data_IF_534602023678
#
_entry.id   IF_534602023678
#
_cell.length_a   1.000
_cell.length_b   1.000
_cell.length_c   1.000
_cell.angle_alpha   90.00
_cell.angle_beta   90.00
_cell.angle_gamma   90.00
#
_symmetry.space_group_name_H-M   'P 1'
#
loop_
_entity.id
_entity.type
_entity.pdbx_description
1 polymer ?
#
# COMPACT_ATOMS: atom_id res chain seq x y z
N UNK A 1 -14.71 -19.17 -2.65
CA UNK A 1 -14.89 -18.64 -1.24
C UNK A 1 -14.49 -17.59 -0.93
N UNK A 2 -13.22 -16.76 -0.59
CA UNK A 2 -12.81 -15.91 -0.03
C UNK A 2 -13.69 -14.78 -0.85
N UNK A 3 -13.86 -14.58 -2.28
CA UNK A 3 -14.88 -13.42 -2.64
C UNK A 3 -16.42 -13.33 -2.85
N UNK A 4 -16.92 -14.95 -2.53
CA UNK A 4 -18.16 -15.45 -2.02
C UNK A 4 -18.93 -14.88 -1.07
N UNK A 5 -18.01 -14.90 -0.09
CA UNK A 5 -18.27 -14.25 1.27
C UNK A 5 -17.76 -12.63 1.45
N UNK A 6 -16.75 -12.10 1.00
CA UNK A 6 -16.69 -10.64 1.02
C UNK A 6 -17.71 -10.30 0.22
N UNK A 7 -18.30 -10.45 -0.72
CA UNK A 7 -19.14 -10.09 -1.78
C UNK A 7 -20.63 -9.26 -0.91
N UNK A 8 -21.16 -10.47 -0.10
CA UNK A 8 -22.83 -9.94 0.68
C UNK A 8 -22.26 -9.32 1.53
N UNK A 9 -20.90 -9.02 2.73
CA UNK A 9 -20.44 -8.70 3.68
C UNK A 9 -20.66 -7.11 3.12
N UNK A 10 -19.71 -6.58 2.04
CA UNK A 10 -19.65 -5.70 1.71
C UNK A 10 -20.89 -4.74 1.20
N UNK A 11 -21.44 -5.77 0.92
CA UNK A 11 -22.79 -5.23 0.03
C UNK A 11 -23.74 -4.95 1.73
N UNK A 12 -23.62 -5.71 2.54
CA UNK A 12 -24.30 -4.89 3.94
C UNK A 12 -24.02 -4.17 4.65
N UNK A 13 -22.70 -3.77 4.53
CA UNK A 13 -21.66 -2.67 4.82
C UNK A 13 -21.94 -1.23 4.18
N UNK A 14 -22.37 -1.43 2.54
CA UNK A 14 -22.40 -0.54 2.07
C UNK A 14 -23.84 0.34 2.28
N UNK A 15 -24.91 -0.73 2.54
CA UNK A 15 -26.52 -0.28 2.80
C UNK A 15 -26.27 0.13 4.36
N UNK A 16 -25.72 -0.44 5.00
CA UNK A 16 -25.85 0.60 6.66
C UNK A 16 -24.68 1.72 6.35
N UNK A 17 -24.04 1.92 5.72
CA UNK A 17 -23.36 3.38 5.69
C UNK A 17 -24.17 4.28 4.92
N UNK A 18 -24.71 4.08 3.48
CA UNK A 18 -25.87 4.62 2.98
C UNK A 18 -27.27 5.04 3.70
N UNK A 19 -27.74 3.68 5.08
CA UNK A 19 -27.98 4.55 5.79
C UNK A 19 -28.05 5.28 6.95
N UNK A 20 -26.70 5.39 7.45
CA UNK A 20 -25.99 6.21 8.38
C UNK A 20 -26.41 7.79 7.55
N UNK A 21 -25.81 8.18 6.41
CA UNK A 21 -26.04 9.33 5.77
C UNK A 21 -27.43 9.53 5.54
N UNK A 22 -28.76 9.33 5.79
CA UNK A 22 -30.03 9.53 6.15
C UNK A 22 -30.05 10.19 7.37
N UNK A 23 -31.42 10.81 7.22
CA UNK A 23 -32.12 11.45 8.74
C UNK A 23 -32.43 10.57 9.49
N UNK A 24 -31.33 9.93 10.32
CA UNK A 24 -32.02 9.20 11.36
C UNK A 24 -31.85 9.35 12.84
N UNK A 25 -33.35 8.77 13.62
CA UNK A 25 -33.47 9.47 15.08
C UNK A 25 -31.56 8.87 15.85
N UNK A 26 -31.85 9.23 16.78
CA UNK A 26 -31.02 8.76 17.84
C UNK A 26 -30.46 7.16 17.91
N UNK A 27 -31.57 6.61 18.18
CA UNK A 27 -32.17 5.09 18.20
C UNK A 27 -31.75 4.57 17.02
N UNK A 28 -32.27 4.98 16.41
CA UNK A 28 -31.72 4.73 14.48
C UNK A 28 -30.56 4.62 14.40
N UNK A 29 -29.20 5.60 14.85
CA UNK A 29 -28.11 5.76 14.47
C UNK A 29 -27.53 4.81 15.29
N UNK A 30 -28.03 5.10 16.33
CA UNK A 30 -27.11 3.66 17.28
C UNK A 30 -27.22 2.15 16.33
N UNK A 31 -28.46 1.67 15.99
CA UNK A 31 -28.74 0.56 15.56
C UNK A 31 -27.50 0.28 14.11
N UNK A 32 -27.71 1.70 13.18
CA UNK A 32 -26.98 1.44 12.02
C UNK A 32 -25.45 1.28 12.63
N UNK A 33 -24.78 2.21 13.21
CA UNK A 33 -23.66 2.08 13.85
C UNK A 33 -23.04 0.97 14.53
N UNK A 34 -23.90 0.13 15.04
CA UNK A 34 -23.57 -1.31 15.50
C UNK A 34 -24.06 -2.31 14.62
N UNK A 35 -24.72 -1.95 13.61
CA UNK A 35 -24.35 -3.32 12.14
C UNK A 35 -23.12 -2.69 11.22
N UNK A 36 -22.69 -1.34 11.15
CA UNK A 36 -21.36 -1.04 10.64
C UNK A 36 -20.79 -1.73 11.35
N UNK A 37 -19.99 -1.44 12.60
CA UNK A 37 -18.96 -1.88 13.86
C UNK A 37 -19.04 -3.25 13.69
N UNK A 38 -20.22 -3.98 13.75
CA UNK A 38 -20.57 -5.54 13.44
C UNK A 38 -20.27 -6.29 12.32
N UNK A 39 -20.68 -5.41 11.01
CA UNK A 39 -20.12 -6.15 9.69
C UNK A 39 -18.43 -6.07 9.58
N UNK A 40 -18.12 -4.72 9.95
CA UNK A 40 -16.28 -4.92 10.16
C UNK A 40 -15.90 -5.81 10.80
N UNK A 41 -16.23 -6.14 12.28
CA UNK A 41 -15.65 -6.53 12.84
C UNK A 41 -15.80 -7.91 12.29
N UNK A 42 -16.80 -9.03 11.74
CA UNK A 42 -17.02 -9.85 10.92
C UNK A 42 -16.28 -9.99 9.93
N UNK A 43 -16.04 -9.01 8.65
CA UNK A 43 -15.00 -9.07 8.20
C UNK A 43 -13.55 -9.08 8.53
N UNK A 44 -13.13 -8.67 9.78
CA UNK A 44 -12.11 -9.22 10.05
C UNK A 44 -11.77 -11.03 10.66
N UNK A 45 -13.21 -10.97 11.10
CA UNK A 45 -13.08 -12.15 11.56
C UNK A 45 -12.89 -13.45 10.54
N UNK A 46 -13.56 -12.79 8.86
CA UNK A 46 -13.45 -14.08 8.05
C UNK A 46 -12.14 -14.18 6.88
N UNK A 47 -11.73 -12.67 7.44
CA UNK A 47 -10.25 -12.70 6.72
C UNK A 47 -9.61 -13.15 7.22
N UNK A 48 -9.14 -13.08 8.67
CA UNK A 48 -8.64 -13.86 9.42
C UNK A 48 -8.63 -15.24 9.45
N UNK A 49 -9.42 -16.21 9.26
CA UNK A 49 -10.16 -17.60 8.91
C UNK A 49 -9.79 -18.09 7.80
N UNK A 50 -9.71 -17.28 6.62
CA UNK A 50 -9.13 -16.92 5.33
C UNK A 50 -7.44 -16.91 5.10
N UNK A 51 -6.90 -16.23 5.55
CA UNK A 51 -5.90 -16.11 5.83
C UNK A 51 -4.81 -17.58 6.80
N UNK A 52 -5.62 -17.57 7.65
CA UNK A 52 -4.79 -19.14 8.41
C UNK A 52 -5.59 -20.30 7.59
N UNK A 53 -5.98 -20.30 6.63
CA UNK A 53 -6.67 -21.32 5.51
C UNK A 53 -5.49 -21.48 4.45
N UNK A 54 -5.55 -20.40 3.79
CA UNK A 54 -4.16 -20.25 2.89
C UNK A 54 -3.12 -20.46 3.16
N UNK A 55 -2.65 -20.45 4.97
CA UNK A 55 -1.18 -20.52 5.12
C UNK A 55 -1.57 -21.91 5.70
N UNK A 56 -2.13 -22.83 5.84
CA UNK A 56 -2.29 -24.21 6.19
C UNK A 56 -2.26 -25.20 4.84
N UNK A 57 -2.93 -24.30 3.97
CA UNK A 57 -2.46 -24.67 2.22
C UNK A 57 -1.50 -24.68 1.71
N UNK A 58 -0.60 -23.84 2.36
CA UNK A 58 0.97 -23.43 1.87
C UNK A 58 0.39 -22.39 0.27
N UNK A 59 -0.64 -21.52 0.69
CA UNK A 59 -1.09 -20.70 -0.59
C UNK A 59 -0.98 -19.44 0.03
N UNK A 60 0.13 -18.91 0.93
CA UNK A 60 0.45 -17.91 1.14
C UNK A 60 1.02 -17.06 0.36
N UNK A 61 0.85 -16.16 -0.80
CA UNK A 61 2.25 -15.27 -1.61
C UNK A 61 1.89 -14.27 -0.56
N UNK A 62 3.65 -13.92 -0.78
CA UNK A 62 3.78 -12.73 -0.19
C UNK A 62 4.50 -11.69 -1.16
N UNK A 63 3.76 -10.44 -1.33
CA UNK A 63 4.36 -9.49 -2.26
C UNK A 63 5.82 -8.75 -1.88
N UNK A 64 6.79 -9.05 -2.74
CA UNK A 64 8.07 -8.05 -2.88
C UNK A 64 8.70 -6.92 -3.34
N UNK A 65 8.46 -6.00 -2.41
CA UNK A 65 8.44 -4.82 -2.94
C UNK A 65 9.56 -3.82 -2.17
N UNK A 66 10.06 -2.89 -2.40
CA UNK A 66 11.09 -2.33 -1.85
C UNK A 66 10.04 -0.95 -0.63
N UNK A 67 10.15 -1.06 0.21
CA UNK A 67 9.64 -0.34 1.56
C UNK A 67 10.25 -0.07 2.49
N UNK A 68 9.66 0.80 3.33
CA UNK A 68 10.32 1.79 4.45
C UNK A 68 9.47 1.05 5.56
N UNK A 69 10.18 0.28 6.36
CA UNK A 69 10.32 0.11 7.99
C UNK A 69 9.36 1.22 8.93
N UNK A 70 10.02 2.52 8.70
CA UNK A 70 10.02 3.66 9.87
C UNK A 70 8.04 4.29 9.10
N UNK A 71 7.98 3.94 7.38
CA UNK A 71 6.80 4.57 7.42
C UNK A 71 5.56 3.38 7.69
N UNK A 72 6.12 2.16 7.49
CA UNK A 72 5.06 1.52 8.17
C UNK A 72 4.79 1.23 9.27
N UNK A 73 5.90 1.47 10.59
CA UNK A 73 5.45 1.43 11.94
C UNK A 73 4.59 3.17 11.95
N UNK A 74 5.15 4.23 11.37
CA UNK A 74 4.33 5.51 10.90
C UNK A 74 2.79 5.56 10.69
N UNK A 75 2.61 5.00 9.88
CA UNK A 75 0.89 4.55 9.19
C UNK A 75 0.34 3.32 10.33
N UNK A 76 0.73 2.70 10.96
CA UNK A 76 0.12 2.13 11.61
C UNK A 76 -0.10 3.20 13.09
N UNK A 77 0.94 3.85 13.27
CA UNK A 77 0.44 4.94 14.90
C UNK A 77 -0.56 5.34 14.70
N UNK A 78 -0.34 6.21 12.85
CA UNK A 78 -0.94 7.61 12.58
C UNK A 78 -2.88 6.44 12.99
N UNK A 79 -2.89 5.52 12.66
CA UNK A 79 -4.31 5.01 13.06
C UNK A 79 -4.92 4.88 14.17
N UNK A 80 -3.95 4.47 14.68
CA UNK A 80 -4.50 4.35 17.05
C UNK A 80 -3.76 5.01 17.02
N UNK A 81 -3.65 6.37 16.38
CA UNK A 81 -3.54 7.72 17.44
C UNK A 81 -4.69 8.37 18.30
N UNK A 82 -5.68 8.48 17.29
CA UNK A 82 -7.04 9.12 18.01
C UNK A 82 -7.14 8.10 19.29
N UNK A 83 -7.48 7.15 19.34
CA UNK A 83 -7.61 5.94 20.61
C UNK A 83 -6.88 6.18 21.43
N UNK A 84 -5.58 6.32 21.03
CA UNK A 84 -4.17 6.21 22.53
C UNK A 84 -4.87 7.85 22.92
N UNK A 85 -4.69 8.55 22.62
CA UNK A 85 -5.35 10.16 22.50
C UNK A 85 -6.77 10.20 23.65
N UNK A 86 -7.25 9.68 23.10
CA UNK A 86 -8.84 9.65 23.68
C UNK A 86 -8.75 8.56 25.36
N UNK A 87 -7.31 7.92 25.18
CA UNK A 87 -7.24 7.17 26.62
C UNK A 87 -6.41 8.14 27.26
N UNK A 88 -5.66 8.86 26.92
CA UNK A 88 -4.18 10.40 27.60
C UNK A 88 -3.12 9.17 27.58
N UNK A 89 -2.53 8.31 26.41
CA UNK A 89 -1.84 7.48 26.34
C UNK A 89 -0.62 8.14 25.46
N UNK A 90 0.90 7.94 25.98
CA UNK A 90 1.43 8.44 25.12
C UNK A 90 2.17 7.88 24.48
N UNK A 91 2.26 7.89 22.93
CA UNK A 91 2.83 6.89 22.00
C UNK A 91 4.39 7.60 21.69
N UNK A 92 5.62 6.95 21.79
CA UNK A 92 6.65 7.05 21.63
C UNK A 92 7.45 6.38 20.84
N UNK A 93 8.67 6.79 19.82
CA UNK A 93 9.24 6.07 18.52
C UNK A 93 10.39 5.90 19.11
N UNK A 94 11.09 5.63 18.62
CA UNK A 94 12.69 5.41 18.95
C UNK A 94 13.15 4.34 17.64
N UNK A 95 13.36 5.46 16.35
CA UNK A 95 13.86 4.88 15.21
C UNK A 95 14.79 5.51 14.84
N UNK A 96 15.85 4.82 13.87
CA UNK A 96 16.77 5.60 13.71
C UNK A 96 16.65 6.19 12.20
N UNK A 97 17.11 7.51 12.11
CA UNK A 97 16.22 8.23 10.60
C UNK A 97 16.29 7.22 9.55
N UNK A 98 17.85 7.12 9.34
CA UNK A 98 18.58 6.46 8.30
C UNK A 98 18.42 5.42 7.85
N UNK A 99 16.66 4.57 8.54
CA UNK A 99 17.11 2.99 8.34
C UNK A 99 16.88 2.89 6.46
N UNK A 100 17.68 1.85 6.31
CA UNK A 100 17.50 1.35 4.57
C UNK A 100 16.18 0.94 4.46
N UNK A 101 15.97 1.36 3.02
CA UNK A 101 14.48 0.43 2.36
C UNK A 101 14.91 -1.29 2.10
N UNK A 102 14.06 -2.06 2.77
CA UNK A 102 14.37 -3.25 2.51
C UNK A 102 13.31 -3.85 1.31
N UNK A 103 13.67 -5.61 1.00
CA UNK A 103 12.63 -5.87 0.06
C UNK A 103 11.45 -6.69 0.68
N UNK A 104 10.38 -6.66 0.91
CA UNK A 104 9.32 -7.75 1.27
C UNK A 104 7.96 -6.71 1.37
N UNK A 105 6.57 -7.94 2.22
CA UNK A 105 5.94 -7.01 2.02
C UNK A 105 5.29 -6.09 2.95
N UNK A 106 5.39 -5.04 2.48
CA UNK A 106 4.62 -4.02 3.07
C UNK A 106 3.13 -3.60 3.99
N UNK A 107 2.27 -4.72 3.25
CA UNK A 107 1.31 -4.46 3.94
C UNK A 107 0.96 -5.82 5.07
N UNK A 108 2.06 -7.01 4.82
CA UNK A 108 1.81 -8.22 6.06
C UNK A 108 1.85 -7.53 7.34
N UNK A 109 3.63 -6.37 6.63
CA UNK A 109 4.09 -5.78 8.31
C UNK A 109 3.12 -5.33 9.04
N UNK A 110 2.83 -4.27 8.13
CA UNK A 110 1.55 -3.36 8.75
C UNK A 110 0.16 -4.04 8.94
N UNK A 111 0.05 -5.42 8.72
CA UNK A 111 -1.29 -5.96 9.68
C UNK A 111 -0.38 -6.76 10.79
N UNK A 112 0.74 -6.90 10.87
CA UNK A 112 1.64 -7.69 12.44
C UNK A 112 1.27 -6.29 13.32
N UNK A 113 2.01 -5.35 12.59
CA UNK A 113 1.97 -4.14 13.37
C UNK A 113 0.59 -3.23 14.25
N UNK A 114 -0.46 -3.45 13.54
CA UNK A 114 -1.57 -3.00 13.84
C UNK A 114 -2.26 -3.91 14.86
N UNK A 115 -1.90 -4.94 14.98
CA UNK A 115 -2.43 -5.95 16.23
C UNK A 115 -1.70 -5.91 16.87
N UNK A 116 -0.64 -5.86 16.71
CA UNK A 116 0.25 -5.91 18.28
C UNK A 116 -0.03 -4.39 19.07
N UNK A 117 0.57 -2.87 18.15
CA UNK A 117 0.16 -1.84 18.62
C UNK A 117 -1.15 -1.71 19.09
N UNK A 118 -2.22 -2.26 18.14
CA UNK A 118 -3.85 -2.20 18.84
C UNK A 118 -3.93 -2.84 20.51
N UNK A 119 -3.16 -3.72 20.52
CA UNK A 119 -3.24 -4.70 21.84
C UNK A 119 -2.36 -3.81 22.48
N UNK A 120 -1.39 -3.54 22.29
CA UNK A 120 -0.68 -2.45 23.13
C UNK A 120 -1.85 -0.91 23.86
N UNK A 121 -1.81 -0.50 22.76
CA UNK A 121 -3.14 1.11 23.29
C UNK A 121 -4.69 0.29 23.76
N UNK A 122 -4.73 -1.10 23.34
CA UNK A 122 -6.10 -1.30 24.02
C UNK A 122 -5.91 -2.23 25.72
N UNK A 123 -5.08 -2.83 26.03
CA UNK A 123 -4.73 -3.26 27.28
C UNK A 123 -4.26 -2.21 28.17
N UNK A 124 -2.98 -1.31 27.65
CA UNK A 124 -2.91 0.21 28.12
C UNK A 124 -4.09 1.09 28.64
N UNK A 125 -4.25 1.03 30.00
CA UNK A 125 -5.62 2.13 30.73
C UNK A 125 -4.86 3.68 30.87
N UNK A 126 -3.49 3.68 30.90
CA UNK A 126 -2.75 4.43 31.59
C UNK A 126 -1.47 4.38 31.41
N UNK A 127 -0.19 5.04 30.68
CA UNK A 127 0.97 5.31 30.53
C UNK A 127 1.61 5.38 29.42
N UNK A 128 2.45 4.68 28.36
CA UNK A 128 2.64 5.17 26.60
C UNK A 128 2.96 3.70 26.69
N UNK A 129 2.82 3.67 25.25
CA UNK A 129 3.28 2.46 24.44
C UNK A 129 4.12 2.95 23.73
N UNK A 130 5.52 2.18 23.49
CA UNK A 130 6.73 2.43 23.12
C UNK A 130 7.07 1.74 21.74
N UNK A 131 7.78 1.92 20.54
CA UNK A 131 8.26 1.47 19.60
C UNK A 131 9.58 1.93 19.09
N UNK A 132 10.47 0.44 19.24
CA UNK A 132 11.72 0.91 18.79
C UNK A 132 12.10 -0.60 17.69
N UNK A 133 13.08 0.20 16.72
CA UNK A 133 13.71 -0.33 16.13
C UNK A 133 15.11 -0.53 15.90
N UNK A 134 15.66 -1.79 16.36
CA UNK A 134 16.94 -2.09 15.98
C UNK A 134 17.07 -2.97 14.61
N UNK A 135 18.33 -2.56 14.02
CA UNK A 135 18.69 -3.31 12.62
C UNK A 135 20.40 -3.69 12.52
N UNK A 136 20.39 -5.03 12.48
CA UNK A 136 21.50 -5.40 12.63
C UNK A 136 22.07 -6.45 11.15
N UNK A 137 23.12 -6.03 10.01
CA UNK A 137 23.24 -7.11 9.16
C UNK A 137 23.86 -7.58 9.27
N UNK A 138 23.12 -9.36 8.86
CA UNK A 138 23.48 -10.48 8.61
C UNK A 138 24.07 -10.99 7.28
N UNK A 139 25.04 -10.80 6.97
CA UNK A 139 25.62 -10.81 5.59
C UNK A 139 24.69 -10.60 4.40
N UNK A 140 23.63 -11.42 4.02
CA UNK A 140 22.99 -11.18 2.34
C UNK A 140 21.76 -10.65 3.04
N UNK A 141 21.24 -10.52 4.21
CA UNK A 141 19.87 -10.29 5.33
C UNK A 141 20.42 -8.95 6.15
N UNK A 142 19.31 -8.10 6.40
CA UNK A 142 19.38 -7.35 7.86
C UNK A 142 18.43 -8.08 8.38
N UNK A 143 19.08 -8.61 9.42
CA UNK A 143 18.12 -9.09 11.00
C UNK A 143 17.28 -7.05 11.91
N UNK A 144 16.16 -7.60 11.17
CA UNK A 144 15.49 -6.41 11.74
C UNK A 144 14.13 -6.74 12.98
N UNK A 145 14.65 -5.56 14.34
CA UNK A 145 13.76 -6.17 15.63
C UNK A 145 13.00 -5.12 15.49
N UNK A 146 11.83 -5.10 15.90
CA UNK A 146 10.70 -4.43 16.12
C UNK A 146 9.86 -4.35 17.30
N UNK A 147 10.56 -3.94 18.21
CA UNK A 147 9.59 -4.31 19.86
C UNK A 147 8.53 -3.03 20.13
N UNK A 148 7.67 -3.59 20.31
CA UNK A 148 6.54 -2.46 20.79
C UNK A 148 6.20 -3.07 21.95
N UNK A 149 6.34 -2.15 23.14
CA UNK A 149 6.21 -2.44 24.28
C UNK A 149 5.31 -1.40 25.51
N UNK A 150 4.45 -1.93 25.52
CA UNK A 150 3.51 -1.46 26.67
C UNK A 150 3.75 -1.43 28.05
N UNK A 151 2.77 -0.07 28.90
CA UNK A 151 2.58 -0.06 30.49
C UNK A 151 1.54 -0.86 30.64
N UNK A 152 0.54 -1.89 30.25
CA UNK A 152 -0.18 -2.04 30.44
C UNK A 152 -0.21 -3.20 31.64
N UNK A 153 -0.94 -3.86 31.61
CA UNK A 153 -1.65 -4.91 32.85
C UNK A 153 -0.86 -5.86 32.16
N UNK A 154 0.20 -6.26 31.36
CA UNK A 154 1.08 -7.10 31.59
C UNK A 154 0.24 -8.76 31.50
N UNK A 155 1.16 -9.59 31.47
CA UNK A 155 0.62 -11.60 31.13
C UNK A 155 1.36 -12.04 32.24
N UNK A 156 0.62 -13.22 32.54
CA UNK A 156 1.32 -13.76 33.62
C UNK A 156 1.93 -14.64 33.11
N UNK A 157 2.75 -15.47 33.81
CA UNK A 157 4.17 -16.37 33.51
C UNK A 157 3.64 -17.54 32.77
N UNK A 158 2.35 -17.97 33.57
CA UNK A 158 1.70 -19.14 33.05
C UNK A 158 1.21 -19.41 31.54
N UNK A 159 0.76 -18.08 30.90
CA UNK A 159 0.14 -17.92 30.22
C UNK A 159 1.02 -17.40 28.64
N UNK A 160 2.47 -17.03 29.15
CA UNK A 160 2.84 -16.48 27.91
C UNK A 160 3.24 -17.71 26.86
N UNK A 161 3.10 -18.82 26.93
CA UNK A 161 3.54 -19.69 25.93
C UNK A 161 2.49 -19.82 24.96
N UNK A 162 1.33 -19.60 26.26
CA UNK A 162 0.10 -19.73 24.91
C UNK A 162 -1.00 -18.54 24.09
N UNK A 163 -0.03 -17.14 24.21
CA UNK A 163 -0.88 -16.46 23.62
C UNK A 163 -0.53 -16.17 22.51
N UNK A 164 -0.17 -16.94 21.61
CA UNK A 164 0.08 -17.58 20.30
C UNK A 164 -0.91 -18.75 19.66
N UNK A 165 -1.22 -19.39 20.83
CA UNK A 165 -2.54 -20.51 20.36
C UNK A 165 -3.62 -19.66 19.32
N UNK A 166 -4.29 -20.60 18.89
CA UNK A 166 -5.29 -20.19 18.23
C UNK A 166 -6.82 -20.34 19.59
N UNK A 167 -7.35 -19.15 19.56
CA UNK A 167 -8.80 -18.94 20.19
C UNK A 167 -8.65 -19.20 22.03
N UNK A 168 -7.15 -18.89 21.96
CA UNK A 168 -6.68 -18.45 23.44
C UNK A 168 -7.55 -17.22 23.71
N UNK A 169 -8.19 -16.65 24.95
CA UNK A 169 -8.66 -15.90 25.61
C UNK A 169 -8.19 -15.78 26.98
N UNK A 170 -7.40 -14.56 27.51
CA UNK A 170 -6.11 -14.24 28.40
C UNK A 170 -7.31 -14.74 29.69
N UNK A 171 -9.07 -13.71 29.46
CA UNK A 171 -10.23 -14.33 31.14
C UNK A 171 -11.42 -14.08 30.37
N UNK A 172 -12.36 -14.62 30.63
CA UNK A 172 -13.94 -14.34 30.33
C UNK A 172 -14.17 -13.21 31.14
N UNK A 173 -13.67 -12.59 32.40
CA UNK A 173 -14.12 -11.44 32.85
C UNK A 173 -13.18 -10.10 31.69
N UNK A 174 -12.30 -10.54 31.59
CA UNK A 174 -11.31 -9.04 30.97
C UNK A 174 -12.19 -9.37 29.24
N UNK A 175 -11.96 -9.97 28.43
CA UNK A 175 -12.62 -10.24 27.38
C UNK A 175 -14.12 -9.58 27.31
N UNK A 176 -15.15 -9.79 27.61
CA UNK A 176 -16.14 -8.79 27.80
C UNK A 176 -16.18 -7.69 27.69
N UNK A 177 -15.29 -7.11 28.16
CA UNK A 177 -15.25 -5.79 28.21
C UNK A 177 -14.16 -5.08 27.26
N UNK A 178 -13.53 -6.07 26.16
CA UNK A 178 -12.54 -5.26 25.12
C UNK A 178 -12.29 -6.45 23.98
N UNK A 179 -13.28 -7.65 23.98
CA UNK A 179 -13.57 -8.58 22.73
C UNK A 179 -12.25 -8.71 21.95
N UNK A 180 -12.21 -9.59 21.10
CA UNK A 180 -11.71 -10.60 20.03
C UNK A 180 -11.53 -11.82 19.76
N UNK A 181 -11.24 -12.17 18.24
CA UNK A 181 -11.19 -13.20 17.82
C UNK A 181 -9.94 -14.47 18.49
N UNK A 182 -9.48 -14.08 18.88
CA UNK A 182 -8.26 -14.85 19.62
C UNK A 182 -7.54 -15.54 18.43
N UNK A 183 -7.38 -14.48 17.14
CA UNK A 183 -6.68 -15.32 16.11
C UNK A 183 -5.34 -14.17 15.75
N UNK A 184 -5.72 -13.12 16.05
CA UNK A 184 -4.73 -11.83 15.88
C UNK A 184 -3.49 -12.11 16.07
N UNK A 185 -2.95 -12.33 17.17
CA UNK A 185 -1.66 -12.68 17.34
C UNK A 185 -1.16 -14.12 16.39
N UNK A 186 -1.91 -15.41 16.61
CA UNK A 186 -1.31 -16.39 15.88
C UNK A 186 -1.46 -16.04 14.29
N UNK A 187 -2.23 -15.21 13.83
CA UNK A 187 -2.01 -14.64 12.44
C UNK A 187 -0.40 -13.54 12.14
N UNK A 188 -0.33 -12.75 13.35
CA UNK A 188 1.16 -12.23 13.18
C UNK A 188 1.73 -12.86 13.57
N UNK A 189 2.41 -13.73 14.09
CA UNK A 189 3.39 -15.04 14.02
C UNK A 189 3.72 -15.80 12.61
N UNK A 190 2.36 -16.15 11.95
CA UNK A 190 2.55 -17.39 11.30
C UNK A 190 3.21 -15.95 9.90
N UNK A 191 2.33 -14.87 9.95
CA UNK A 191 3.23 -14.01 8.74
C UNK A 191 4.61 -13.90 9.18
N UNK A 192 4.65 -13.46 10.41
CA UNK A 192 6.09 -12.99 10.73
C UNK A 192 7.37 -14.47 10.33
N UNK A 193 6.98 -15.67 10.35
CA UNK A 193 7.61 -16.73 9.97
C UNK A 193 7.41 -17.12 8.34
N UNK A 194 6.42 -16.54 7.84
CA UNK A 194 6.34 -16.70 6.11
C UNK A 194 7.41 -15.58 5.93
N UNK A 195 7.59 -14.33 6.50
CA UNK A 195 8.90 -13.37 6.09
C UNK A 195 9.68 -13.94 6.64
N UNK A 196 10.51 -14.71 6.78
CA UNK A 196 11.73 -15.00 7.53
C UNK A 196 11.88 -14.88 8.75
N UNK A 197 10.75 -14.57 9.79
CA UNK A 197 11.23 -14.23 10.98
C UNK A 197 10.39 -14.95 12.44
N UNK A 198 10.54 -14.35 12.93
CA UNK A 198 9.17 -14.95 14.08
C UNK A 198 8.40 -13.70 15.11
N UNK A 199 7.77 -13.91 15.87
CA UNK A 199 7.24 -13.20 16.88
C UNK A 199 7.77 -13.57 18.88
N UNK A 200 8.44 -12.68 19.04
CA UNK A 200 8.75 -13.18 20.85
C UNK A 200 8.21 -12.26 21.36
N UNK A 201 7.84 -12.54 22.74
CA UNK A 201 6.60 -12.00 24.00
C UNK A 201 8.13 -11.94 25.08
N UNK A 202 8.13 -10.91 26.01
CA UNK A 202 8.30 -10.91 27.50
C UNK A 202 7.51 -9.77 28.08
N UNK A 203 6.75 -10.31 29.37
CA UNK A 203 6.01 -9.80 29.81
C UNK A 203 5.84 -9.90 31.32
N UNK A 204 5.55 -8.98 32.27
CA UNK A 204 5.39 -9.54 33.44
C UNK A 204 3.83 -8.56 33.82
N UNK A 205 3.31 -9.41 34.95
CA UNK A 205 2.01 -9.12 35.18
C UNK A 205 2.18 -7.61 36.38
N UNK A 206 0.88 -6.83 35.55
CA UNK A 206 1.30 -5.66 36.11
C UNK A 206 2.46 -4.57 35.80
N UNK A 207 3.63 -4.78 34.80
CA UNK A 207 4.53 -4.32 34.92
C UNK A 207 4.27 -3.64 33.13
N UNK A 208 3.59 -4.61 32.26
CA UNK A 208 3.36 -4.58 30.99
C UNK A 208 3.83 -5.74 30.18
N UNK A 209 4.02 -5.45 28.76
CA UNK A 209 4.24 -6.25 27.83
C UNK A 209 5.26 -5.97 26.69
N UNK A 210 6.03 -6.85 26.08
CA UNK A 210 7.51 -6.14 24.71
C UNK A 210 6.91 -7.26 24.10
N UNK A 211 6.21 -7.10 22.87
CA UNK A 211 6.31 -7.38 21.82
C UNK A 211 7.24 -7.63 20.94
N UNK A 212 8.08 -8.64 20.18
CA UNK A 212 9.33 -8.11 19.31
C UNK A 212 9.08 -8.98 18.07
N UNK A 213 8.53 -8.23 17.03
CA UNK A 213 8.52 -8.95 15.48
C UNK A 213 10.00 -9.02 15.07
N UNK A 214 10.79 -9.90 15.29
CA UNK A 214 11.52 -10.12 14.33
C UNK A 214 11.64 -10.57 12.77
N UNK A 215 12.25 -10.23 12.28
CA UNK A 215 12.44 -9.98 10.49
C UNK A 215 14.04 -10.60 9.84
N UNK A 216 13.85 -11.12 8.77
CA UNK A 216 14.80 -11.13 7.82
C UNK A 216 15.17 -10.77 6.62
N UNK A 217 15.14 -9.41 6.18
CA UNK A 217 14.59 -8.81 4.94
C UNK A 217 16.18 -8.22 4.49
N UNK A 218 16.03 -8.96 2.81
CA UNK A 218 17.64 -8.02 2.37
C UNK A 218 17.10 -6.66 1.93
N UNK A 219 18.20 -6.08 2.30
CA UNK A 219 18.11 -4.19 1.50
C UNK A 219 17.98 -4.37 0.92
N UNK A 220 16.78 -3.14 0.06
CA UNK A 220 16.55 -2.99 -1.66
C UNK A 220 17.99 -1.75 -1.91
N UNK A 221 18.23 -2.80 -3.26
CA UNK A 221 19.39 -2.05 -3.93
C UNK A 221 19.04 -0.82 -4.45
N UNK A 222 20.07 0.11 -4.49
CA UNK A 222 20.14 2.07 -5.10
C UNK A 222 18.85 2.38 -3.81
N UNK A 223 19.11 2.13 -2.54
CA UNK A 223 18.15 3.22 -1.44
C UNK A 223 17.95 4.23 -1.73
N UNK A 224 19.55 5.24 -1.95
CA UNK A 224 19.80 6.36 -1.88
C UNK A 224 19.13 7.27 -3.68
N UNK A 225 18.86 6.16 -4.22
CA UNK A 225 18.00 6.98 -5.47
C UNK A 225 16.80 7.35 -5.34
N UNK A 226 16.07 6.12 -4.81
CA UNK A 226 14.61 5.67 -3.83
C UNK A 226 14.46 6.67 -3.18
N UNK A 227 14.79 6.55 -2.09
CA UNK A 227 14.36 7.38 -0.90
C UNK A 227 14.77 9.08 -1.41
N UNK A 228 15.80 9.64 -2.20
CA UNK A 228 15.40 10.65 -2.55
C UNK A 228 14.31 11.62 -3.77
N UNK A 229 14.15 9.99 -3.98
CA UNK A 229 13.02 10.37 -5.14
C UNK A 229 11.43 10.29 -4.54
N UNK A 230 11.69 9.51 -3.49
CA UNK A 230 10.49 9.67 -2.59
C UNK A 230 9.78 11.10 -1.94
N UNK A 231 10.77 12.13 -1.25
CA UNK A 231 10.72 13.14 -0.91
C UNK A 231 10.49 14.41 -1.73
N UNK A 232 10.83 14.37 -2.78
CA UNK A 232 10.79 15.77 -3.71
C UNK A 232 9.77 15.84 -4.68
N UNK A 233 8.95 16.22 -4.62
CA UNK A 233 7.71 16.58 -5.61
C UNK A 233 7.68 16.26 -7.41
N UNK A 234 7.98 15.28 -8.21
CA UNK A 234 8.31 15.51 -9.18
C UNK A 234 7.60 16.17 -10.04
N UNK A 235 8.12 16.93 -10.99
CA UNK A 235 7.60 18.41 -11.88
C UNK A 235 6.99 17.65 -13.24
N UNK A 236 5.67 17.49 -13.18
CA UNK A 236 5.45 17.00 -14.51
C UNK A 236 4.14 17.52 -15.34
N UNK A 237 3.92 17.63 -16.76
CA UNK A 237 3.07 18.21 -17.59
C UNK A 237 2.15 17.08 -17.58
N UNK A 238 1.83 16.65 -16.84
CA UNK A 238 0.57 15.10 -16.86
C UNK A 238 -0.98 16.04 -16.24
N UNK A 239 -2.19 15.23 -17.30
CA UNK A 239 -3.65 16.04 -16.56
C UNK A 239 -3.87 14.57 -16.25
N UNK A 240 -4.22 14.44 -15.04
CA UNK A 240 -4.43 13.30 -13.88
C UNK A 240 -6.01 13.57 -14.02
N UNK A 241 -6.83 12.47 -14.35
CA UNK A 241 -8.37 11.62 -14.02
C UNK A 241 -8.32 11.30 -12.36
N UNK A 242 -9.19 11.94 -10.98
CA UNK A 242 -8.92 10.86 -10.14
C UNK A 242 -10.50 10.45 -9.96
N UNK A 243 -10.63 9.52 -9.97
CA UNK A 243 -12.23 9.36 -9.66
C UNK A 243 -11.87 8.28 -8.02
N UNK A 244 -12.71 9.33 -7.18
CA UNK A 244 -13.15 8.86 -5.76
C UNK A 244 -14.34 9.69 -5.13
N UNK A 245 -15.28 8.73 -4.49
CA UNK A 245 -16.73 8.86 -3.84
C UNK A 245 -16.13 9.56 -2.39
N UNK A 246 -15.20 9.23 -2.21
CA UNK A 246 -14.56 9.77 -0.09
C UNK A 246 -13.88 10.95 -0.39
N UNK A 247 -14.61 11.95 -0.08
CA UNK A 247 -14.56 14.09 -0.23
C UNK A 247 -12.87 13.63 0.63
N UNK A 248 -12.84 13.04 1.87
CA UNK A 248 -11.39 12.86 2.29
C UNK A 248 -10.64 12.31 1.98
N UNK A 249 -10.19 11.15 1.27
CA UNK A 249 -9.52 10.83 0.20
C UNK A 249 -8.69 11.47 -0.92
N UNK A 250 -10.03 12.06 -1.47
CA UNK A 250 -10.07 12.51 -2.64
C UNK A 250 -9.41 14.21 -2.56
N UNK A 251 -9.50 14.56 -0.96
CA UNK A 251 -8.68 16.26 -0.40
C UNK A 251 -7.35 15.54 -0.44
N UNK A 252 -7.14 14.15 -0.13
CA UNK A 252 -5.58 14.02 0.30
C UNK A 252 -5.15 13.71 -1.00
N UNK A 253 -5.62 12.88 -2.09
CA UNK A 253 -4.90 12.58 -3.45
C UNK A 253 -4.64 13.52 -4.04
N UNK A 254 -5.57 14.90 -4.33
CA UNK A 254 -5.44 16.16 -4.56
C UNK A 254 -3.80 16.74 -4.13
N UNK A 255 -4.10 17.20 -2.30
CA UNK A 255 -2.87 17.67 -1.90
C UNK A 255 -1.60 17.01 -2.15
N UNK A 256 -1.51 15.82 -2.81
CA UNK A 256 -0.16 15.24 -2.70
C UNK A 256 0.08 15.57 -4.42
N UNK A 257 -1.09 15.57 -5.26
CA UNK A 257 -0.86 15.97 -6.81
C UNK A 257 -0.36 16.96 -6.96
N UNK A 258 -1.20 17.98 -6.15
CA UNK A 258 -1.67 19.74 -6.53
C UNK A 258 -0.09 20.52 -7.06
N UNK A 259 1.43 19.74 -6.44
CA UNK A 259 2.26 19.93 -6.87
C UNK A 259 3.38 19.59 -7.87
N UNK A 260 2.54 18.69 -8.19
CA UNK A 260 3.38 17.63 -9.28
C UNK A 260 2.67 16.87 -10.77
N UNK A 261 2.11 17.99 -11.21
CA UNK A 261 1.15 17.68 -12.47
C UNK A 261 0.52 19.24 -12.69
N UNK A 262 0.46 18.73 -14.37
CA UNK A 262 -0.09 20.25 -14.79
C UNK A 262 -1.82 20.55 -14.41
N UNK A 263 -2.60 19.34 -14.58
CA UNK A 263 -3.56 19.23 -14.23
C UNK A 263 -4.39 18.73 -13.43
N UNK A 264 -5.66 18.43 -13.02
CA UNK A 264 -6.42 17.68 -11.64
C UNK A 264 -7.80 17.76 -12.38
N UNK A 265 -8.62 16.44 -12.73
CA UNK A 265 -10.19 16.58 -13.26
C UNK A 265 -10.47 15.56 -12.07
N UNK A 266 -11.44 16.41 -11.46
CA UNK A 266 -12.16 15.53 -9.92
C UNK A 266 -13.42 14.89 -10.23
N UNK A 267 -13.68 13.70 -9.92
CA UNK A 267 -15.09 12.55 -9.99
C UNK A 267 -15.56 12.36 -8.93
N UNK A 268 -16.32 12.06 -8.74
CA UNK A 268 -17.33 11.10 -7.09
C UNK A 268 -17.67 9.65 -7.55
N UNK A 269 -17.84 9.03 -8.88
CA UNK A 269 -18.20 7.98 -9.54
C UNK A 269 -17.81 7.38 -10.14
N UNK A 270 -17.85 6.15 -11.08
CA UNK A 270 -17.37 5.50 -12.16
C UNK A 270 -18.02 6.21 -13.10
N UNK A 271 -19.18 6.32 -13.05
CA UNK A 271 -19.70 6.87 -14.97
C UNK A 271 -19.27 8.23 -14.85
N UNK A 272 -19.11 9.42 -13.96
CA UNK A 272 -18.70 10.83 -14.11
C UNK A 272 -17.30 10.41 -14.87
N UNK A 273 -16.28 9.29 -13.89
CA UNK A 273 -14.75 9.10 -14.44
C UNK A 273 -14.97 8.79 -16.17
N UNK A 274 -15.59 7.67 -16.61
CA UNK A 274 -16.42 7.21 -17.95
C UNK A 274 -16.48 8.72 -18.89
N UNK A 275 -17.41 9.26 -18.29
CA UNK A 275 -17.75 10.29 -19.39
C UNK A 275 -16.77 11.77 -19.44
N UNK A 276 -15.81 11.81 -18.02
CA UNK A 276 -14.62 12.81 -18.38
C UNK A 276 -13.90 12.35 -19.22
N UNK A 277 -13.42 10.84 -18.94
CA UNK A 277 -12.37 10.68 -19.96
C UNK A 277 -12.88 10.66 -21.50
N UNK A 278 -14.30 10.16 -22.04
CA UNK A 278 -14.31 9.97 -23.04
C UNK A 278 -14.12 11.56 -23.71
N UNK A 279 -14.82 12.69 -22.87
CA UNK A 279 -15.07 14.00 -23.48
C UNK A 279 -13.17 14.81 -23.79
N UNK A 280 -12.12 14.48 -22.96
CA UNK A 280 -11.22 14.80 -22.73
C UNK A 280 -10.15 13.55 -22.10
N UNK A 281 -9.59 13.10 -22.80
CA UNK A 281 -8.48 11.95 -22.02
C UNK A 281 -7.23 12.26 -21.70
N UNK A 282 -7.33 11.92 -20.08
CA UNK A 282 -6.14 12.15 -19.08
C UNK A 282 -4.66 11.69 -19.91
N UNK A 283 -3.62 11.83 -19.07
CA UNK A 283 -2.24 11.04 -19.05
C UNK A 283 -2.02 10.08 -18.32
N UNK A 284 -3.06 9.90 -17.49
CA UNK A 284 -3.24 8.85 -16.19
C UNK A 284 -4.87 9.66 -15.63
N UNK A 285 -4.89 8.06 -15.36
CA UNK A 285 -6.53 7.64 -14.71
C UNK A 285 -6.54 6.87 -12.94
N UNK A 286 -6.35 7.78 -11.65
CA UNK A 286 -6.71 7.10 -10.46
C UNK A 286 -8.00 7.09 -9.96
N UNK A 287 -8.42 5.63 -10.11
CA UNK A 287 -9.13 5.10 -10.04
C UNK A 287 -10.17 4.12 -9.04
N UNK A 288 -10.43 4.20 -7.84
CA UNK A 288 -10.93 3.95 -6.74
C UNK A 288 -12.08 2.79 -7.35
N UNK A 289 -11.67 1.45 -6.66
CA UNK A 289 -11.94 0.38 -6.89
C UNK A 289 -13.53 0.12 -6.19
N UNK A 290 -13.53 0.67 -5.58
CA UNK A 290 -14.89 0.91 -4.51
C UNK A 290 -16.15 1.90 -4.29
N UNK A 291 -16.54 2.80 -6.04
CA UNK A 291 -17.21 3.34 -5.84
C UNK A 291 -18.97 2.99 -5.76
N UNK A 292 -19.63 3.88 -5.29
CA UNK A 292 -20.99 3.86 -5.62
C UNK A 292 -21.49 3.60 -7.01
N UNK A 293 -22.86 3.74 -7.41
CA UNK A 293 -23.15 3.45 -9.24
C UNK A 293 -22.54 2.40 -10.10
N UNK A 294 -21.15 2.77 -10.25
CA UNK A 294 -20.34 1.87 -10.79
C UNK A 294 -19.35 1.85 -10.36
N UNK A 295 -18.41 0.47 -10.24
CA UNK A 295 -17.08 0.31 -9.74
C UNK A 295 -16.07 0.65 -10.73
N UNK A 296 -14.75 1.31 -9.90
CA UNK A 296 -13.63 1.30 -10.89
C UNK A 296 -13.66 0.25 -12.13
N UNK A 297 -13.89 -0.82 -11.52
CA UNK A 297 -13.58 -2.73 -12.34
C UNK A 297 -14.13 -2.23 -13.74
N UNK A 298 -15.68 -1.72 -13.44
CA UNK A 298 -16.34 -1.21 -14.71
C UNK A 298 -16.66 -0.16 -15.45
N UNK A 299 -16.25 0.90 -15.07
CA UNK A 299 -15.60 1.97 -15.48
C UNK A 299 -14.23 2.12 -16.12
N UNK A 300 -13.55 1.01 -15.82
CA UNK A 300 -12.27 0.85 -16.22
C UNK A 300 -12.82 -0.09 -17.63
N UNK A 301 -13.33 -1.03 -17.81
CA UNK A 301 -14.02 -2.01 -18.95
C UNK A 301 -14.33 -1.10 -20.00
N UNK A 302 -15.33 -0.20 -19.69
CA UNK A 302 -16.10 1.15 -20.36
C UNK A 302 -14.90 1.97 -20.89
N UNK A 303 -13.83 2.70 -20.40
CA UNK A 303 -12.66 2.95 -20.74
C UNK A 303 -11.48 2.55 -22.01
N UNK A 304 -11.73 1.42 -21.52
CA UNK A 304 -10.87 0.16 -22.74
C UNK A 304 -11.80 -0.19 -24.41
N UNK A 305 -13.25 -0.01 -23.54
CA UNK A 305 -13.78 -0.82 -24.54
C UNK A 305 -14.05 0.76 -25.83
N UNK A 306 -13.89 1.96 -25.30
CA UNK A 306 -14.44 2.98 -25.47
C UNK A 306 -12.72 3.65 -26.51
N UNK A 307 -11.51 3.66 -25.68
CA UNK A 307 -9.95 3.20 -26.09
C UNK A 307 -10.17 2.34 -27.45
N UNK A 308 -10.57 1.22 -27.46
CA UNK A 308 -10.22 0.02 -28.64
C UNK A 308 -11.16 0.87 -29.67
N UNK A 309 -12.71 1.15 -29.64
CA UNK A 309 -13.80 1.84 -30.86
C UNK A 309 -13.00 2.98 -31.19
N UNK A 310 -12.24 3.87 -30.42
CA UNK A 310 -12.00 4.48 -31.09
C UNK A 310 -10.15 4.63 -31.58
N UNK A 311 -9.72 3.60 -31.72
CA UNK A 311 -8.14 3.25 -31.82
C UNK A 311 -7.64 4.33 -31.12
N UNK A 312 -7.60 4.84 -29.61
CA UNK A 312 -6.55 5.43 -28.86
C UNK A 312 -5.98 4.60 -28.20
N UNK A 313 -4.06 5.51 -28.00
CA UNK A 313 -3.47 4.50 -26.99
C UNK A 313 -4.20 4.76 -25.90
N UNK A 314 -3.27 3.52 -25.39
CA UNK A 314 -4.15 2.50 -24.19
C UNK A 314 -3.79 3.89 -22.77
N UNK A 315 -4.16 4.77 -21.87
CA UNK A 315 -4.04 5.21 -20.96
C UNK A 315 -3.77 4.51 -19.81
N UNK A 316 -2.96 4.83 -18.82
CA UNK A 316 -2.47 4.75 -17.75
C UNK A 316 -3.90 4.37 -16.79
N UNK A 317 -4.11 3.32 -16.31
CA UNK A 317 -5.45 3.48 -15.26
C UNK A 317 -5.27 2.32 -13.97
N UNK A 318 -4.87 3.29 -12.99
CA UNK A 318 -4.13 2.57 -11.48
C UNK A 318 -5.39 2.47 -10.39
N UNK A 319 -5.64 1.48 -10.21
CA UNK A 319 -5.99 0.80 -8.66
C UNK A 319 -5.91 2.00 -7.65
N UNK A 320 -7.14 2.51 -7.13
CA UNK A 320 -6.85 3.03 -5.68
C UNK A 320 -7.32 2.24 -4.78
N UNK A 321 -6.69 0.99 -3.89
CA UNK A 321 -8.01 -0.06 -3.00
C UNK A 321 -7.62 0.48 -1.41
N UNK A 322 -8.72 -0.30 -0.66
CA UNK A 322 -7.96 -0.04 0.50
C UNK A 322 -7.18 -1.58 0.81
N UNK A 323 -7.08 -2.59 -0.13
CA UNK A 323 -6.88 -3.92 0.28
C UNK A 323 -5.61 -4.16 -0.84
N UNK A 324 -4.37 -4.21 -0.52
CA UNK A 324 -3.15 -5.06 -1.16
C UNK A 324 -3.12 -6.40 -1.51
N UNK A 325 -4.17 -7.11 -1.22
CA UNK A 325 -4.39 -8.38 -1.69
C UNK A 325 -4.43 -8.71 -2.94
N UNK A 326 -3.81 -10.08 -3.01
CA UNK A 326 -3.38 -10.68 -4.36
C UNK A 326 -4.60 -10.89 -5.46
N UNK A 327 -5.32 -11.55 -4.45
CA UNK A 327 -6.78 -11.65 -5.50
C UNK A 327 -7.58 -10.26 -5.89
N UNK A 328 -7.23 -9.77 -5.48
CA UNK A 328 -7.80 -7.87 -5.74
C UNK A 328 -7.37 -7.22 -6.64
N UNK A 329 -5.56 -7.51 -6.81
CA UNK A 329 -4.87 -7.01 -7.54
C UNK A 329 -4.90 -7.55 -8.99
N UNK A 330 -5.05 -9.27 -9.16
CA UNK A 330 -5.57 -9.70 -10.09
C UNK A 330 -6.98 -9.83 -10.82
N UNK A 331 -8.04 -9.06 -9.67
CA UNK A 331 -9.03 -8.36 -10.42
C UNK A 331 -9.02 -7.18 -10.99
N UNK A 332 -8.22 -6.21 -10.24
CA UNK A 332 -7.72 -4.87 -11.07
C UNK A 332 -7.41 -5.58 -12.69
N UNK A 333 -5.98 -6.14 -12.76
CA UNK A 333 -5.72 -6.37 -13.44
C UNK A 333 -6.28 -7.12 -14.71
N UNK A 334 -7.45 -7.76 -14.34
CA UNK A 334 -8.27 -8.48 -15.19
C UNK A 334 -9.44 -7.88 -15.65
N UNK A 335 -9.49 -6.76 -14.94
CA UNK A 335 -10.87 -5.50 -15.74
C UNK A 335 -9.93 -4.93 -16.42
N UNK A 336 -8.97 -4.61 -16.69
CA UNK A 336 -7.74 -3.64 -17.58
C UNK A 336 -7.33 -2.61 -17.02
N UNK A 337 -6.95 -2.36 -15.58
CA UNK A 337 -6.35 -1.64 -15.02
C UNK A 337 -4.56 -2.10 -15.33
N UNK A 338 -3.65 -1.35 -15.20
CA UNK A 338 -2.50 -1.51 -15.47
C UNK A 338 -1.46 -1.36 -13.95
N UNK A 339 -1.64 -1.26 -12.81
CA UNK A 339 -1.39 -1.02 -11.47
C UNK A 339 -2.14 -0.52 -10.80
N UNK A 340 -2.02 -1.03 -9.54
CA UNK A 340 -2.77 -0.43 -8.08
C UNK A 340 -1.47 0.28 -7.07
N UNK A 341 -2.15 0.71 -6.45
CA UNK A 341 -2.32 1.75 -5.03
C UNK A 341 -2.84 1.49 -3.84
N UNK A 342 -2.16 1.11 -2.98
CA UNK A 342 -2.94 1.22 -1.76
C UNK A 342 -3.50 2.67 -0.84
N UNK A 343 -4.57 2.83 -0.37
CA UNK A 343 -5.57 3.60 0.46
C UNK A 343 -4.77 3.28 2.16
N UNK A 344 -4.09 4.28 3.11
CA UNK A 344 -4.14 5.63 2.09
C UNK A 344 -2.41 5.85 1.59
N UNK A 345 -2.60 6.31 0.77
CA UNK A 345 -1.94 6.68 -0.52
C UNK A 345 -0.59 7.03 -0.19
N UNK A 346 0.71 6.67 -0.70
CA UNK A 346 1.85 7.38 -0.21
C UNK A 346 2.47 7.86 -1.24
N UNK A 347 3.29 8.80 -0.80
CA UNK A 347 3.61 9.79 -1.97
C UNK A 347 4.42 8.89 -2.83
N UNK A 348 5.94 8.21 -2.22
CA UNK A 348 6.73 7.62 -3.09
C UNK A 348 5.74 6.47 -3.77
N UNK A 349 5.12 5.95 -3.87
CA UNK A 349 3.87 4.68 -4.65
C UNK A 349 3.55 5.92 -5.77
N UNK A 350 2.99 6.70 -5.41
CA UNK A 350 2.00 8.00 -6.36
C UNK A 350 2.89 8.74 -7.01
N UNK A 351 4.32 8.82 -6.88
CA UNK A 351 5.43 9.64 -7.53
C UNK A 351 6.15 9.02 -7.99
N UNK A 352 6.31 7.18 -7.59
CA UNK A 352 6.97 6.44 -8.79
C UNK A 352 6.31 6.30 -9.67
N UNK A 353 4.68 6.18 -9.87
CA UNK A 353 3.55 6.06 -11.20
C UNK A 353 3.75 7.47 -11.86
N UNK A 354 3.53 8.32 -11.12
CA UNK A 354 3.66 9.97 -12.23
C UNK A 354 4.81 9.73 -12.80
N UNK A 355 6.28 9.75 -12.23
CA UNK A 355 7.33 9.63 -13.11
C UNK A 355 7.31 8.65 -14.11
N UNK A 356 7.06 7.22 -14.00
CA UNK A 356 6.98 6.29 -14.84
C UNK A 356 5.86 6.49 -16.15
N UNK A 357 4.78 7.13 -15.79
CA UNK A 357 4.06 7.84 -16.69
C UNK A 357 4.28 8.54 -17.48
N UNK A 358 5.24 9.97 -16.87
CA UNK A 358 5.62 11.05 -17.67
C UNK A 358 7.06 10.25 -18.72
N UNK A 359 8.07 9.30 -18.26
CA UNK A 359 8.80 8.92 -19.00
C UNK A 359 8.33 8.31 -20.34
N UNK A 360 7.39 7.32 -19.87
CA UNK A 360 6.63 6.48 -21.14
C UNK A 360 6.18 7.72 -21.89
N UNK A 361 5.14 8.69 -21.71
CA UNK A 361 5.08 10.14 -22.82
C UNK A 361 5.81 10.48 -23.02
N UNK A 362 7.29 10.91 -22.15
CA UNK A 362 8.86 11.51 -23.29
C UNK A 362 8.99 10.81 -24.31
N UNK A 363 9.05 9.42 -23.77
CA UNK A 363 9.58 8.15 -24.84
C UNK A 363 8.79 8.10 -26.15
N UNK A 364 7.48 8.68 -26.32
CA UNK A 364 6.93 8.67 -27.31
C UNK A 364 6.95 10.36 -28.24
N UNK A 365 7.41 11.34 -27.20
CA UNK A 365 7.51 12.50 -27.86
C UNK A 365 8.78 12.82 -28.51
N UNK A 366 9.54 11.73 -28.93
CA UNK A 366 10.90 11.89 -29.93
C UNK A 366 10.73 12.49 -31.05
N UNK A 367 9.40 12.71 -31.28
CA UNK A 367 8.64 13.28 -32.85
C UNK A 367 8.68 14.63 -32.84
N UNK A 368 8.47 15.90 -32.11
CA UNK A 368 8.57 16.96 -31.58
C UNK A 368 9.99 17.58 -31.70
N UNK A 369 10.94 16.74 -30.83
CA UNK A 369 12.54 17.75 -30.86
C UNK A 369 13.10 17.96 -32.41
N UNK A 370 12.22 17.20 -33.59
CA UNK A 370 13.37 17.43 -35.00
C UNK A 370 12.32 18.36 -35.72
N UNK A 371 11.42 18.87 -35.26
CA UNK A 371 10.67 20.05 -35.88
C UNK A 371 10.55 21.12 -35.74
N UNK A 372 12.07 21.79 -35.61
CA UNK A 372 12.30 23.58 -36.01
C UNK A 372 13.66 23.01 -36.72
N UNK A 373 13.96 22.58 -37.84
CA UNK A 373 14.56 24.32 -38.37
C UNK A 373 14.63 23.88 -40.04
N UNK A 374 13.58 24.48 -40.27
CA UNK A 374 13.20 24.61 -41.86
C UNK A 374 13.27 25.86 -42.90
N UNK A 375 14.06 26.92 -41.99
CA UNK A 375 14.33 28.21 -42.66
C UNK A 375 15.39 28.85 -42.30
N UNK A 376 16.80 28.54 -42.39
CA UNK A 376 17.80 29.34 -41.80
C UNK A 376 18.61 29.17 -43.42
N UNK A 377 18.28 30.16 -44.38
CA UNK A 377 18.95 30.79 -45.69
C UNK A 377 20.35 31.40 -45.05
N UNK A 378 21.09 30.52 -45.36
CA UNK A 378 23.20 31.15 -45.37
C UNK A 378 24.01 30.40 -45.70
N UNK A 379 24.69 30.10 -46.65
CA UNK A 379 25.75 30.17 -47.20
C UNK A 379 27.01 31.02 -46.88
N UNK A 380 28.26 30.85 -47.19
CA UNK A 380 29.15 29.94 -47.90
C UNK A 380 29.61 28.96 -47.13
N UNK A 381 31.10 28.32 -47.46
CA UNK A 381 31.87 27.87 -48.45
C UNK A 381 32.65 26.56 -48.59
N UNK A 382 32.90 26.58 -49.61
CA UNK A 382 34.23 25.26 -50.12
C UNK A 382 35.39 25.60 -49.15
N UNK A 383 35.81 24.57 -49.15
CA UNK A 383 37.21 24.05 -50.15
C UNK A 383 38.05 22.42 -49.20
N UNK A 384 38.28 21.78 -50.22
CA UNK A 384 39.56 20.95 -50.58
C UNK A 384 39.95 19.58 -49.68
N UNK A 385 39.59 18.46 -49.98
CA UNK A 385 40.48 16.85 -49.53
C UNK A 385 41.95 17.19 -50.08
N UNK A 386 42.55 16.15 -49.79
CA UNK A 386 42.31 14.71 -49.84
C UNK A 386 43.04 13.94 -48.73
N UNK A 387 43.26 12.61 -48.90
CA UNK A 387 44.09 11.64 -49.22
C UNK A 387 44.98 10.69 -48.20
N UNK A 388 44.51 9.00 -47.61
CA UNK A 388 45.24 8.41 -48.32
C UNK A 388 45.54 7.27 -46.91
N UNK A 389 45.16 6.23 -47.33
CA UNK A 389 45.74 4.81 -46.84
C UNK A 389 46.21 4.06 -45.40
N UNK A 390 46.15 3.34 -44.63
CA UNK A 390 46.38 2.55 -44.46
C UNK A 390 46.28 0.66 -43.88
N UNK A 391 46.38 -0.19 -44.33
CA UNK A 391 46.51 -1.54 -44.39
C UNK A 391 47.69 -1.67 -43.30
N UNK A 392 47.01 -2.75 -42.38
CA UNK A 392 47.22 -4.46 -41.97
C UNK A 392 46.99 -4.68 -40.78
N UNK A 393 46.39 -5.80 -40.23
CA UNK A 393 46.71 -7.27 -41.25
C UNK A 393 45.79 -8.27 -40.42
N UNK A 394 45.65 -9.12 -40.75
CA UNK A 394 44.64 -10.48 -40.17
C UNK A 394 45.47 -11.45 -39.37
N UNK A 395 45.35 -11.68 -38.27
CA UNK A 395 45.65 -13.27 -38.05
C UNK A 395 44.39 -13.89 -37.38
N UNK A 396 44.52 -15.76 -37.78
CA UNK A 396 43.04 -16.29 -37.40
C UNK A 396 43.94 -17.17 -36.33
N UNK A 397 43.21 -17.73 -34.91
CA UNK A 397 43.37 -19.38 -34.88
C UNK A 397 41.87 -19.43 -33.76
N UNK A 398 40.77 -20.46 -34.36
CA UNK A 398 40.76 -21.94 -33.82
C UNK A 398 39.75 -21.36 -32.11
N UNK A 399 38.22 -21.72 -32.29
CA UNK A 399 38.02 -23.12 -32.25
C UNK A 399 38.14 -23.99 -30.99
N UNK A 400 37.96 -24.02 -29.97
CA UNK A 400 36.89 -25.14 -30.04
C UNK A 400 35.30 -25.17 -28.60
N UNK A 401 34.61 -25.25 -29.12
CA UNK A 401 33.47 -26.00 -28.27
C UNK A 401 33.61 -26.73 -26.71
N UNK A 402 32.41 -26.33 -25.78
CA UNK A 402 32.26 -27.14 -24.76
C UNK A 402 31.34 -26.37 -24.38
#
# INVERSE_FOLDING_TARGET
MSHEIRTPMNGVIGVAELLEETTLDPGQRHYVSTIIESSRALLTIINDVLDLSKFQAGKLDLLTEPFSIIDSVARALDLLRPTATKKGLMLVTDLPPDAPLYLGDSGRLRQILLNLLGNAVKFTVRGSVRVTLQTTTEAEHDRICIAIADSGIGIAADRIGHVFESFTQADNTISRQFGGTGLGLTISRLLAQQMGGDIEVASTLGQGSVFTVILRLPQAKDTARLALAAHKAPQTTLRVLVAEDNRTNMLITRKLLERSIAAIAEVGNGRQAVATYCNDPPDLVLMDVSMPEMTGHEATREIRAFEAARNLPRCPIIALTAYASRDEADLCMAAGMDGVLTKPLARAELYAVLERTAAARDAFDLSRKNAVDRDAKGGPTWSTSPRASGATSGRSTRSSAL
#
